data_IF_368629302317
#
_entry.id   IF_368629302317
#
_cell.length_a   1.000
_cell.length_b   1.000
_cell.length_c   1.000
_cell.angle_alpha   90.00
_cell.angle_beta   90.00
_cell.angle_gamma   90.00
#
_symmetry.space_group_name_H-M   'P 1'
#
loop_
_entity.id
_entity.type
_entity.pdbx_description
1 polymer ?
#
# COMPACT_ATOMS: atom_id res chain seq x y z
N UNK A 1 -7.57 39.27 51.34
CA UNK A 1 -9.12 38.80 51.00
C UNK A 1 -8.31 37.42 50.45
N UNK A 2 -7.88 36.16 51.87
CA UNK A 2 -7.12 35.54 51.71
C UNK A 2 -7.21 34.56 52.68
N UNK A 3 -8.49 34.75 52.69
CA UNK A 3 -9.24 33.10 53.59
C UNK A 3 -10.03 32.12 53.41
N UNK A 4 -9.97 31.72 51.97
CA UNK A 4 -10.67 30.43 50.84
C UNK A 4 -10.07 29.57 50.75
N UNK A 5 -8.54 29.27 51.14
CA UNK A 5 -7.65 28.22 50.43
C UNK A 5 -7.26 27.30 52.21
N UNK A 6 -7.90 27.75 52.97
CA UNK A 6 -7.57 26.83 54.32
C UNK A 6 -8.92 25.33 54.38
N UNK A 7 -9.38 25.40 53.60
CA UNK A 7 -10.46 24.70 53.27
C UNK A 7 -10.58 23.78 52.32
N UNK A 8 -9.69 24.09 51.86
CA UNK A 8 -9.95 23.53 50.00
C UNK A 8 -8.91 21.79 49.99
N UNK A 9 -9.32 21.19 50.75
CA UNK A 9 -9.41 20.16 50.79
C UNK A 9 -8.55 18.94 49.62
N UNK A 10 -8.68 19.66 47.87
CA UNK A 10 -7.88 19.41 46.82
C UNK A 10 -6.59 19.78 47.17
N UNK A 11 -6.14 21.07 47.53
CA UNK A 11 -5.06 22.22 47.30
C UNK A 11 -3.79 21.17 49.10
N UNK A 12 -4.76 20.91 49.94
CA UNK A 12 -4.10 19.81 50.94
C UNK A 12 -3.59 18.59 50.65
N UNK A 13 -4.42 17.88 49.52
CA UNK A 13 -3.62 16.28 49.02
C UNK A 13 -3.01 16.80 47.71
N UNK A 14 -2.25 17.81 47.47
CA UNK A 14 -1.51 18.38 46.71
C UNK A 14 -1.80 17.30 44.69
N UNK A 15 -3.35 17.47 44.75
CA UNK A 15 -4.01 16.78 43.88
C UNK A 15 -4.33 18.34 42.79
N UNK A 16 -3.94 18.17 41.24
CA UNK A 16 -4.01 19.31 41.00
C UNK A 16 -5.50 18.37 40.08
N UNK A 17 -6.73 18.78 40.19
CA UNK A 17 -7.75 18.26 39.59
C UNK A 17 -8.03 18.56 37.68
N UNK A 18 -7.16 19.96 37.17
CA UNK A 18 -6.74 19.92 35.99
C UNK A 18 -6.06 19.19 35.58
N UNK A 19 -4.71 18.76 35.97
CA UNK A 19 -4.37 17.53 35.65
C UNK A 19 -4.70 16.27 35.10
N UNK A 20 -5.51 15.71 35.95
CA UNK A 20 -6.02 13.93 36.03
C UNK A 20 -7.06 14.33 34.89
N UNK A 21 -7.14 15.18 34.13
CA UNK A 21 -8.22 15.05 33.31
C UNK A 21 -7.62 14.38 31.60
N UNK A 22 -6.22 14.26 31.48
CA UNK A 22 -5.39 13.53 30.84
C UNK A 22 -5.78 11.64 30.72
N UNK A 23 -7.23 11.47 30.07
CA UNK A 23 -7.30 9.81 29.91
C UNK A 23 -6.33 8.67 30.10
N UNK A 24 -5.46 8.57 31.02
CA UNK A 24 -5.22 7.44 31.55
C UNK A 24 -5.25 6.85 32.35
N UNK A 25 -5.81 5.66 32.29
CA UNK A 25 -6.24 4.74 33.40
C UNK A 25 -6.22 3.16 32.27
N UNK A 26 -5.26 2.55 31.79
CA UNK A 26 -5.09 0.85 32.11
C UNK A 26 -4.80 0.46 33.83
N UNK A 27 -5.43 -0.13 34.07
CA UNK A 27 -5.33 -0.93 35.57
C UNK A 27 -6.33 -0.35 36.70
N UNK A 28 -7.68 -1.07 36.69
CA UNK A 28 -8.24 -1.16 38.04
C UNK A 28 -8.40 -0.36 38.84
N UNK A 29 -10.27 -0.30 38.87
CA UNK A 29 -10.92 0.72 39.38
C UNK A 29 -12.19 1.40 38.99
N UNK A 30 -13.00 0.80 38.03
CA UNK A 30 -14.13 2.06 37.26
C UNK A 30 -14.31 2.82 38.25
N UNK A 31 -14.22 3.97 38.46
CA UNK A 31 -14.74 5.30 38.83
C UNK A 31 -15.23 5.96 37.02
N UNK A 32 -16.44 5.30 36.72
CA UNK A 32 -16.90 5.84 35.88
C UNK A 32 -16.73 7.55 35.74
N UNK A 33 -15.74 8.32 35.21
CA UNK A 33 -15.68 9.52 35.34
C UNK A 33 -16.39 10.07 33.94
N UNK A 34 -17.38 10.56 34.50
CA UNK A 34 -18.20 11.13 33.18
C UNK A 34 -17.76 12.26 32.39
N UNK A 35 -16.85 11.54 31.57
CA UNK A 35 -16.10 12.77 30.75
C UNK A 35 -17.85 13.56 30.09
N UNK A 36 -17.17 14.20 30.12
CA UNK A 36 -18.35 15.77 29.42
C UNK A 36 -18.55 15.41 28.12
N UNK A 37 -19.50 15.24 27.56
CA UNK A 37 -19.77 14.34 25.98
C UNK A 37 -19.53 15.70 25.22
N UNK A 38 -18.49 16.03 25.07
CA UNK A 38 -17.98 16.56 23.70
C UNK A 38 -18.08 15.85 22.49
N UNK A 39 -19.12 16.18 21.38
CA UNK A 39 -19.14 16.00 20.07
C UNK A 39 -17.91 15.92 19.30
N UNK A 40 -17.36 14.46 18.64
CA UNK A 40 -16.17 14.45 18.38
C UNK A 40 -16.44 15.12 17.25
N UNK A 41 -17.55 15.00 16.18
CA UNK A 41 -17.91 15.95 15.13
C UNK A 41 -18.61 17.21 15.34
N UNK A 42 -17.93 18.16 14.45
CA UNK A 42 -18.95 19.48 14.52
C UNK A 42 -20.71 19.54 14.33
N UNK A 43 -20.72 19.76 15.81
CA UNK A 43 -22.57 19.94 16.00
C UNK A 43 -23.19 20.46 14.51
N UNK A 44 -22.81 22.02 14.75
CA UNK A 44 -23.70 22.64 14.03
C UNK A 44 -23.37 22.13 12.42
N UNK A 45 -22.29 21.87 12.01
CA UNK A 45 -22.58 21.54 10.64
C UNK A 45 -23.23 20.29 10.32
N UNK A 46 -23.01 19.06 11.31
CA UNK A 46 -24.00 17.78 11.50
C UNK A 46 -25.30 17.98 11.48
N UNK A 47 -25.89 18.84 12.33
CA UNK A 47 -27.52 19.05 12.70
C UNK A 47 -27.76 20.23 10.76
N UNK A 48 -27.27 20.75 10.89
CA UNK A 48 -27.38 21.46 9.55
C UNK A 48 -27.79 20.41 8.70
N UNK A 49 -26.16 19.49 8.53
CA UNK A 49 -26.42 18.45 6.97
C UNK A 49 -28.08 17.86 7.43
N UNK A 50 -28.29 17.16 9.08
CA UNK A 50 -29.12 16.21 9.19
C UNK A 50 -30.90 17.04 9.02
N UNK A 51 -31.05 18.24 8.98
CA UNK A 51 -32.31 18.75 8.73
C UNK A 51 -32.15 19.07 7.79
N UNK A 52 -30.96 19.80 6.31
CA UNK A 52 -31.25 19.55 5.51
C UNK A 52 -31.88 18.46 4.29
N UNK A 53 -31.12 16.83 5.03
CA UNK A 53 -31.73 15.83 4.52
C UNK A 53 -32.91 15.78 4.98
N UNK A 54 -33.60 15.98 6.09
CA UNK A 54 -34.35 15.45 6.79
C UNK A 54 -35.55 16.38 6.38
N UNK A 55 -35.48 17.59 5.55
CA UNK A 55 -36.79 18.42 5.09
C UNK A 55 -37.09 17.58 4.06
N UNK A 56 -37.04 16.28 3.27
CA UNK A 56 -37.40 16.06 2.51
C UNK A 56 -38.22 14.76 2.73
N UNK A 57 -38.07 14.41 4.40
CA UNK A 57 -38.57 13.66 5.06
C UNK A 57 -40.02 14.39 6.13
N UNK A 58 -39.66 15.66 6.31
CA UNK A 58 -40.83 15.78 7.07
C UNK A 58 -40.59 15.89 8.26
N UNK A 59 -38.50 16.04 8.39
CA UNK A 59 -38.50 16.42 9.48
C UNK A 59 -37.73 17.72 9.78
N UNK A 60 -38.47 18.31 10.45
CA UNK A 60 -38.54 19.78 10.40
C UNK A 60 -37.44 20.40 11.85
N UNK A 61 -37.26 19.38 13.45
CA UNK A 61 -36.54 19.48 14.29
C UNK A 61 -35.71 18.83 14.40
N UNK A 62 -34.51 18.84 15.45
CA UNK A 62 -33.58 17.52 15.64
C UNK A 62 -33.13 17.99 17.15
N UNK A 63 -33.39 16.98 17.76
CA UNK A 63 -32.72 16.85 19.39
C UNK A 63 -30.96 17.11 19.55
N UNK A 64 -30.09 18.04 20.08
CA UNK A 64 -28.80 18.20 20.64
C UNK A 64 -28.31 16.34 20.30
N UNK A 65 -28.99 16.08 21.26
CA UNK A 65 -28.73 14.73 22.37
C UNK A 65 -28.50 13.96 21.06
N UNK A 66 -29.26 13.60 20.23
CA UNK A 66 -29.56 12.92 18.73
C UNK A 66 -27.65 13.22 17.65
N UNK A 67 -27.58 14.43 17.87
CA UNK A 67 -26.40 14.82 17.21
C UNK A 67 -25.46 14.34 18.05
N UNK A 68 -25.32 14.37 19.38
CA UNK A 68 -23.89 13.69 19.80
C UNK A 68 -23.91 12.44 19.99
N UNK A 69 -25.04 11.54 19.95
CA UNK A 69 -25.08 10.08 19.71
C UNK A 69 -24.29 9.83 18.39
N UNK A 70 -24.89 10.40 17.43
CA UNK A 70 -24.21 10.20 15.92
C UNK A 70 -22.83 10.75 16.03
N UNK A 71 -22.50 11.97 16.59
CA UNK A 71 -21.14 11.96 16.57
C UNK A 71 -19.91 10.80 17.27
N UNK A 72 -20.64 10.53 18.84
CA UNK A 72 -19.65 9.03 19.27
C UNK A 72 -20.32 7.90 18.36
N UNK A 73 -21.41 7.59 17.69
CA UNK A 73 -21.48 6.49 17.38
C UNK A 73 -20.20 6.27 16.13
N UNK A 74 -19.94 8.01 15.72
CA UNK A 74 -19.21 7.92 14.41
C UNK A 74 -17.59 7.64 14.79
N UNK A 75 -17.43 8.30 15.96
CA UNK A 75 -15.93 7.76 17.09
C UNK A 75 -15.76 6.51 17.16
N UNK A 76 -16.56 5.97 17.58
CA UNK A 76 -16.65 4.40 17.70
C UNK A 76 -16.40 3.70 16.77
N UNK A 77 -16.98 3.61 15.86
CA UNK A 77 -16.60 3.42 14.25
C UNK A 77 -15.41 3.90 13.93
N UNK A 78 -15.04 4.52 14.10
CA UNK A 78 -13.39 5.05 13.38
C UNK A 78 -12.44 4.59 14.27
N UNK A 79 -12.71 4.02 15.98
CA UNK A 79 -12.17 3.56 16.38
C UNK A 79 -11.49 2.08 16.09
N UNK A 80 -12.99 1.55 15.95
CA UNK A 80 -12.48 -0.17 15.44
C UNK A 80 -11.75 -0.45 14.08
N UNK A 81 -12.12 0.85 13.45
CA UNK A 81 -11.55 1.05 12.23
C UNK A 81 -9.96 1.21 12.50
N UNK A 82 -9.55 2.02 13.40
CA UNK A 82 -8.23 2.35 13.82
C UNK A 82 -7.63 0.94 14.51
N UNK A 83 -8.09 0.28 15.08
CA UNK A 83 -7.67 -1.12 15.68
C UNK A 83 -7.48 -2.61 14.57
N UNK A 84 -8.77 -1.94 13.59
CA UNK A 84 -8.51 -2.85 12.69
C UNK A 84 -7.34 -2.94 11.45
N UNK A 85 -6.86 -1.40 11.38
CA UNK A 85 -5.27 -1.06 10.66
C UNK A 85 -4.40 -1.36 11.76
N UNK A 86 -4.56 -1.12 12.71
CA UNK A 86 -3.01 -1.53 13.95
C UNK A 86 -3.11 -3.17 13.77
N UNK A 87 -4.05 -3.80 13.91
CA UNK A 87 -3.50 -5.10 13.52
C UNK A 87 -3.12 -5.74 11.47
N UNK A 88 -3.29 -4.76 11.01
CA UNK A 88 -2.91 -5.05 10.02
C UNK A 88 -1.55 -4.35 9.97
N UNK A 89 -0.93 -2.94 10.26
CA UNK A 89 0.44 -3.01 10.43
C UNK A 89 0.96 -3.93 11.24
N UNK A 90 0.60 -4.26 12.24
CA UNK A 90 1.71 -5.40 12.96
C UNK A 90 1.25 -6.42 11.84
N UNK A 91 0.69 -7.02 11.84
CA UNK A 91 1.18 -8.33 10.45
C UNK A 91 1.85 -7.88 9.48
N UNK A 92 2.15 -6.71 9.00
CA UNK A 92 3.44 -6.09 7.87
C UNK A 92 4.30 -5.91 8.44
N UNK A 93 4.66 -5.07 9.66
CA UNK A 93 5.96 -4.55 10.17
C UNK A 93 6.25 -6.71 11.31
N UNK A 94 6.09 -7.39 11.17
CA UNK A 94 6.15 -9.08 11.45
C UNK A 94 6.94 -9.22 10.21
N UNK A 95 8.51 -9.80 10.22
CA UNK A 95 8.74 -10.05 9.54
C UNK A 95 9.36 -11.51 10.43
N UNK A 96 8.78 -12.81 9.89
CA UNK A 96 9.05 -13.54 10.87
C UNK A 96 10.43 -14.67 10.29
N UNK A 97 11.24 -13.90 8.80
CA UNK A 97 12.29 -14.08 8.89
C UNK A 97 13.16 -13.89 9.98
N UNK A 98 14.28 -15.07 10.18
CA UNK A 98 15.09 -15.31 11.17
C UNK A 98 14.53 -15.32 12.57
N UNK A 99 13.23 -15.53 12.76
CA UNK A 99 13.37 -16.35 14.06
C UNK A 99 12.85 -17.56 14.39
N UNK A 100 14.19 -17.92 15.02
CA UNK A 100 14.60 -19.80 15.62
C UNK A 100 13.26 -20.32 15.73
N UNK A 101 12.12 -19.69 16.43
CA UNK A 101 10.66 -20.62 16.52
C UNK A 101 9.55 -20.64 15.44
N UNK A 102 10.02 -20.23 13.79
CA UNK A 102 8.81 -20.48 13.38
C UNK A 102 9.79 -21.16 11.31
N UNK A 103 9.27 -21.72 11.22
CA UNK A 103 9.42 -23.02 10.13
C UNK A 103 8.85 -22.33 8.85
N UNK A 104 9.61 -22.53 7.71
CA UNK A 104 8.82 -22.17 6.61
C UNK A 104 8.29 -23.46 6.21
N UNK A 105 6.79 -23.18 5.87
CA UNK A 105 6.17 -24.64 5.74
C UNK A 105 5.88 -24.29 4.08
N UNK A 106 5.78 -23.91 3.62
CA UNK A 106 5.82 -23.95 2.16
C UNK A 106 6.52 -22.65 1.48
N UNK A 107 7.43 -22.68 0.11
CA UNK A 107 7.58 -21.73 -0.58
C UNK A 107 6.58 -21.16 -1.68
N UNK A 108 5.55 -21.36 -1.90
CA UNK A 108 4.44 -21.15 -2.80
C UNK A 108 4.96 -19.79 -3.85
N UNK A 109 5.90 -18.50 -3.28
CA UNK A 109 6.15 -17.93 -4.22
C UNK A 109 7.46 -18.02 -4.60
N UNK A 110 8.58 -19.20 -4.21
CA UNK A 110 9.34 -19.41 -5.02
C UNK A 110 9.19 -20.58 -6.48
N UNK A 111 7.81 -21.22 -5.95
CA UNK A 111 7.32 -22.12 -6.79
C UNK A 111 6.68 -21.30 -8.01
N UNK A 112 5.99 -20.42 -7.77
CA UNK A 112 5.59 -19.40 -8.85
C UNK A 112 6.43 -18.40 -9.48
N UNK A 113 7.63 -18.37 -9.11
CA UNK A 113 8.82 -17.68 -9.34
C UNK A 113 9.22 -18.90 -10.51
N UNK A 114 9.22 -20.10 -10.32
CA UNK A 114 9.58 -21.00 -11.23
C UNK A 114 9.06 -21.08 -12.37
N UNK A 115 7.44 -21.44 -12.17
CA UNK A 115 6.61 -21.24 -13.36
C UNK A 115 6.63 -19.83 -14.20
N UNK A 116 6.97 -18.62 -13.68
CA UNK A 116 7.25 -17.89 -14.55
C UNK A 116 8.47 -17.95 -15.23
N UNK A 117 9.43 -18.29 -14.98
CA UNK A 117 10.59 -19.14 -15.69
C UNK A 117 10.47 -19.83 -16.82
N UNK A 118 9.38 -20.92 -16.42
CA UNK A 118 9.02 -21.50 -17.50
C UNK A 118 8.45 -21.32 -18.67
N UNK A 119 7.51 -20.35 -18.24
CA UNK A 119 6.71 -19.65 -19.37
C UNK A 119 7.73 -18.85 -19.88
N UNK A 120 8.52 -18.20 -19.54
CA UNK A 120 9.87 -17.70 -20.48
C UNK A 120 10.47 -18.48 -21.53
N UNK A 121 10.93 -19.58 -20.80
CA UNK A 121 11.26 -20.73 -21.84
C UNK A 121 10.71 -20.84 -23.31
N UNK A 122 9.42 -21.45 -22.62
CA UNK A 122 8.33 -22.18 -23.17
C UNK A 122 8.08 -20.73 -24.85
N UNK A 123 8.00 -19.70 -24.14
CA UNK A 123 7.59 -18.51 -25.18
C UNK A 123 8.89 -18.40 -26.03
N UNK A 124 10.36 -18.48 -25.75
CA UNK A 124 11.65 -18.28 -26.38
C UNK A 124 11.20 -19.26 -27.23
N UNK A 125 11.05 -20.61 -26.98
CA UNK A 125 10.93 -21.84 -27.75
C UNK A 125 10.09 -21.45 -29.00
N UNK A 126 9.12 -21.08 -28.36
CA UNK A 126 7.97 -20.65 -29.76
C UNK A 126 8.56 -19.40 -30.62
N UNK A 127 9.05 -18.55 -30.31
CA UNK A 127 9.65 -17.15 -30.93
C UNK A 127 10.92 -18.05 -31.85
N UNK A 128 11.66 -18.71 -31.10
CA UNK A 128 12.57 -19.37 -31.56
C UNK A 128 12.46 -20.61 -32.41
N UNK A 129 11.15 -20.73 -33.10
CA UNK A 129 10.97 -21.91 -33.76
C UNK A 129 9.96 -21.01 -34.90
N UNK A 130 9.38 -20.10 -34.87
CA UNK A 130 8.84 -19.10 -35.66
C UNK A 130 9.62 -18.17 -36.65
N UNK A 131 10.96 -17.58 -36.07
CA UNK A 131 12.19 -17.05 -36.52
C UNK A 131 12.51 -18.39 -37.63
N UNK A 132 12.63 -19.60 -37.17
CA UNK A 132 13.53 -20.55 -38.07
C UNK A 132 12.70 -20.55 -38.92
N UNK A 133 11.86 -21.07 -39.06
CA UNK A 133 10.30 -21.49 -40.15
C UNK A 133 10.47 -19.63 -40.96
N UNK A 134 10.66 -18.59 -40.33
CA UNK A 134 10.58 -17.18 -41.49
C UNK A 134 12.05 -17.60 -42.06
N UNK A 135 13.43 -17.74 -41.62
CA UNK A 135 14.23 -17.56 -42.37
C UNK A 135 14.75 -19.20 -43.26
N UNK A 136 13.85 -20.53 -42.74
CA UNK A 136 13.47 -21.35 -43.31
C UNK A 136 12.93 -21.08 -45.00
N UNK A 137 12.05 -20.50 -44.68
CA UNK A 137 11.01 -20.42 -45.91
C UNK A 137 11.46 -19.13 -46.92
N UNK A 138 12.44 -18.34 -46.06
CA UNK A 138 13.08 -16.85 -46.62
C UNK A 138 14.28 -17.66 -47.96
N UNK A 139 14.81 -19.01 -47.10
CA UNK A 139 16.39 -19.73 -47.94
C UNK A 139 15.43 -20.26 -49.03
N UNK A 140 13.87 -20.82 -48.89
CA UNK A 140 13.41 -22.07 -49.98
C UNK A 140 13.88 -21.40 -51.44
N UNK A 141 14.70 -22.26 -52.67
CA UNK A 141 14.65 -21.71 -53.65
C UNK A 141 13.51 -21.63 -55.13
N UNK A 142 11.86 -22.19 -53.94
CA UNK A 142 10.81 -22.11 -54.92
C UNK A 142 10.74 -20.51 -55.23
N UNK A 143 9.67 -20.85 -56.67
CA UNK A 143 9.71 -19.66 -57.73
C UNK A 143 10.03 -18.04 -57.57
N UNK A 144 11.51 -17.65 -57.87
CA UNK A 144 11.69 -16.35 -57.37
C UNK A 144 10.70 -15.10 -57.73
N UNK A 145 9.51 -15.31 -58.85
CA UNK A 145 8.53 -14.19 -58.97
C UNK A 145 7.30 -14.25 -58.01
N UNK A 146 6.73 -15.13 -56.60
CA UNK A 146 5.80 -14.81 -55.92
C UNK A 146 6.38 -13.55 -54.96
N UNK A 147 5.18 -12.64 -54.97
CA UNK A 147 5.55 -11.54 -54.36
C UNK A 147 5.45 -11.59 -52.82
N UNK A 148 4.74 -13.08 -52.24
CA UNK A 148 4.91 -13.42 -50.78
C UNK A 148 6.10 -14.07 -50.52
N UNK A 149 6.61 -13.97 -51.13
CA UNK A 149 8.36 -14.78 -51.09
C UNK A 149 9.15 -13.70 -50.76
N UNK A 150 8.72 -12.60 -51.35
CA UNK A 150 10.03 -11.81 -51.84
C UNK A 150 9.78 -10.81 -50.39
N UNK A 151 8.40 -10.46 -49.79
CA UNK A 151 8.28 -10.01 -48.25
C UNK A 151 8.57 -11.11 -47.35
N UNK A 152 9.01 -12.57 -47.35
CA UNK A 152 9.00 -13.27 -46.52
C UNK A 152 10.93 -12.76 -46.37
N UNK A 153 11.64 -12.78 -47.65
CA UNK A 153 13.01 -12.54 -47.70
C UNK A 153 13.38 -11.17 -47.21
N UNK A 154 12.42 -10.23 -47.07
CA UNK A 154 12.64 -9.03 -46.66
C UNK A 154 12.49 -8.91 -45.08
N UNK A 155 11.36 -9.59 -44.66
CA UNK A 155 11.14 -9.41 -43.53
C UNK A 155 12.64 -10.12 -42.54
N UNK A 156 13.12 -11.52 -43.14
CA UNK A 156 14.21 -12.44 -42.94
C UNK A 156 15.38 -11.66 -42.26
N UNK A 157 15.34 -10.47 -43.63
CA UNK A 157 16.94 -9.93 -43.29
C UNK A 157 16.60 -8.52 -42.42
N UNK A 158 15.48 -7.54 -42.27
CA UNK A 158 15.49 -7.08 -41.16
C UNK A 158 15.34 -7.91 -39.97
N UNK A 159 15.23 -8.75 -39.80
CA UNK A 159 15.03 -9.36 -38.36
C UNK A 159 15.96 -9.48 -37.99
N UNK A 160 17.33 -10.09 -39.07
CA UNK A 160 18.67 -10.18 -39.03
C UNK A 160 19.66 -9.12 -38.78
N UNK A 161 18.88 -8.32 -39.45
CA UNK A 161 19.61 -6.51 -39.22
C UNK A 161 18.88 -6.62 -37.53
N UNK A 162 17.93 -6.15 -37.17
CA UNK A 162 17.23 -5.67 -35.80
C UNK A 162 18.31 -6.70 -34.80
N UNK A 163 18.73 -8.11 -34.92
CA UNK A 163 19.53 -9.26 -33.66
C UNK A 163 20.95 -8.39 -33.72
N UNK A 164 21.49 -8.19 -35.01
CA UNK A 164 22.53 -7.80 -35.18
C UNK A 164 22.76 -6.75 -34.19
N UNK A 165 21.76 -5.69 -34.37
CA UNK A 165 21.90 -4.06 -33.82
C UNK A 165 21.33 -4.35 -31.94
N UNK A 166 20.83 -5.01 -31.73
CA UNK A 166 20.51 -5.38 -30.07
C UNK A 166 21.71 -6.00 -29.55
N UNK A 167 22.38 -7.05 -30.54
CA UNK A 167 23.83 -7.72 -29.67
C UNK A 167 24.79 -6.39 -29.68
N UNK A 168 24.69 -5.59 -30.59
CA UNK A 168 25.98 -4.40 -30.05
C UNK A 168 25.47 -3.56 -29.53
N UNK A 169 24.13 -3.31 -28.89
CA UNK A 169 23.83 -2.61 -28.10
C UNK A 169 24.02 -3.08 -26.40
N UNK A 170 23.79 -4.54 -26.59
CA UNK A 170 24.22 -5.22 -25.20
C UNK A 170 25.47 -5.27 -25.35
N UNK A 171 26.38 -5.35 -25.89
CA UNK A 171 27.71 -5.58 -26.11
C UNK A 171 28.56 -3.84 -25.48
N UNK A 172 28.03 -2.95 -26.39
CA UNK A 172 28.17 -1.75 -25.77
C UNK A 172 27.52 -1.02 -24.18
N UNK A 173 26.61 -1.54 -24.14
CA UNK A 173 25.63 -1.47 -22.24
C UNK A 173 26.90 -2.20 -21.65
N UNK A 174 26.97 -3.72 -21.94
CA UNK A 174 28.33 -4.39 -21.19
C UNK A 174 29.56 -3.30 -21.02
N UNK A 175 29.83 -2.79 -21.77
CA UNK A 175 31.40 -2.35 -22.09
C UNK A 175 31.26 -1.05 -21.01
N UNK A 176 29.92 -0.13 -21.52
CA UNK A 176 30.11 1.17 -20.93
C UNK A 176 29.72 0.88 -18.86
N UNK A 177 28.89 -0.07 -18.49
CA UNK A 177 29.02 -0.96 -16.95
C UNK A 177 30.66 -0.71 -16.63
N UNK A 178 31.59 -1.47 -17.56
CA UNK A 178 32.59 -1.92 -16.85
C UNK A 178 33.22 -1.18 -16.92
N UNK A 179 32.88 0.12 -17.57
CA UNK A 179 33.93 1.66 -17.48
C UNK A 179 33.48 2.69 -16.55
N UNK A 180 32.22 2.42 -16.13
CA UNK A 180 31.50 3.31 -15.02
C UNK A 180 32.27 3.00 -13.27
N UNK A 181 33.06 1.81 -13.53
CA UNK A 181 33.84 1.71 -12.19
C UNK A 181 32.67 1.87 -10.91
N UNK A 182 33.39 1.25 -9.44
CA UNK A 182 32.62 0.89 -8.60
C UNK A 182 32.32 2.79 -7.95
N UNK A 183 30.43 3.01 -7.67
CA UNK A 183 30.22 3.90 -7.48
C UNK A 183 30.09 4.07 -6.21
N UNK A 184 31.17 5.37 -5.48
CA UNK A 184 30.84 5.34 -3.73
C UNK A 184 29.54 6.23 -3.56
N UNK A 185 28.63 5.32 -2.81
CA UNK A 185 27.48 5.89 -2.38
C UNK A 185 27.53 6.95 -2.04
N UNK A 186 26.76 8.17 -1.96
CA UNK A 186 27.06 9.01 -1.24
C UNK A 186 26.06 8.73 0.14
N UNK A 187 27.29 8.91 1.15
CA UNK A 187 26.36 9.01 2.68
C UNK A 187 25.01 9.68 2.68
N UNK A 188 23.77 9.17 3.09
CA UNK A 188 22.72 9.56 3.52
C UNK A 188 23.00 10.17 4.86
N UNK A 189 23.05 11.71 5.45
CA UNK A 189 23.03 11.89 6.40
C UNK A 189 21.57 11.80 7.18
N UNK A 190 21.96 11.17 8.55
CA UNK A 190 20.97 11.27 9.36
C UNK A 190 20.00 11.78 9.71
#
# INVERSE_FOLDING_TARGET
>A
RDEDDINDVTSMAGVNVNEENMCNSELVGTVIHSCADKPFLSSEVLQKKILNIGKRHDIVELNSDVVNLVSQATQERLRVLLEKLTVIAQHRLLTHKGSDRYMVSSDTKAQLRFFEKLDQLEKQRKDEEERELLLRAAKSRANTADPEQARLKQKARELQQMELAQMQQREANLTALAAIGPRKKRPLDS
#
